data_IF_504347493228
#
_entry.id   IF_504347493228
#
_cell.length_a   1.000
_cell.length_b   1.000
_cell.length_c   1.000
_cell.angle_alpha   90.00
_cell.angle_beta   90.00
_cell.angle_gamma   90.00
#
_symmetry.space_group_name_H-M   'P 1'
#
loop_
_entity.id
_entity.type
_entity.pdbx_description
1 polymer ?
#
# COMPACT_ATOMS: atom_id res chain seq x y z
N UNK A 1 -40.19 44.25 -39.71
CA UNK A 1 -39.65 43.59 -38.14
C UNK A 1 -40.29 42.84 -37.44
N UNK A 2 -41.48 42.35 -37.19
CA UNK A 2 -41.91 41.13 -36.81
C UNK A 2 -42.07 39.75 -37.45
N UNK A 3 -41.79 39.78 -38.84
CA UNK A 3 -41.59 38.15 -39.60
C UNK A 3 -39.80 38.06 -39.10
N UNK A 4 -38.78 38.66 -39.35
CA UNK A 4 -37.60 38.90 -38.64
C UNK A 4 -37.47 38.43 -37.67
N UNK A 5 -38.13 38.86 -36.21
CA UNK A 5 -37.87 38.44 -35.29
C UNK A 5 -38.65 36.40 -34.94
N UNK A 6 -39.56 36.26 -35.41
CA UNK A 6 -40.71 35.27 -35.57
C UNK A 6 -39.44 34.18 -36.38
N UNK A 7 -38.40 34.52 -37.76
CA UNK A 7 -37.60 33.38 -38.04
C UNK A 7 -36.50 33.20 -37.14
N UNK A 8 -35.97 34.61 -36.58
CA UNK A 8 -34.55 33.92 -35.40
C UNK A 8 -35.23 33.13 -34.06
N UNK A 9 -36.43 33.60 -33.59
CA UNK A 9 -37.07 32.68 -32.76
C UNK A 9 -37.06 31.26 -33.15
N UNK A 10 -37.77 31.14 -34.14
CA UNK A 10 -37.68 29.72 -34.63
C UNK A 10 -36.80 28.82 -35.08
N UNK A 11 -35.59 29.58 -35.07
CA UNK A 11 -34.22 28.84 -35.54
C UNK A 11 -33.43 28.89 -34.49
N UNK A 12 -33.53 29.89 -33.23
CA UNK A 12 -33.62 29.42 -32.08
C UNK A 12 -33.97 27.96 -31.45
N UNK A 13 -35.73 28.20 -31.44
CA UNK A 13 -35.99 26.78 -31.02
C UNK A 13 -35.31 25.25 -31.57
N UNK A 14 -35.10 25.67 -32.76
CA UNK A 14 -34.72 24.20 -33.52
C UNK A 14 -33.09 24.05 -33.16
N UNK A 15 -32.62 25.50 -32.62
CA UNK A 15 -30.80 24.84 -31.84
C UNK A 15 -30.97 24.46 -31.19
N UNK A 16 -32.43 24.91 -29.98
CA UNK A 16 -32.48 23.98 -28.56
C UNK A 16 -32.79 22.95 -28.72
N UNK A 17 -33.90 22.76 -29.40
CA UNK A 17 -34.32 21.08 -29.42
C UNK A 17 -33.56 20.13 -30.06
N UNK A 18 -32.53 20.53 -30.66
CA UNK A 18 -30.97 19.72 -30.96
C UNK A 18 -29.90 19.47 -30.04
N UNK A 19 -30.09 20.74 -28.97
CA UNK A 19 -28.74 20.57 -28.14
C UNK A 19 -29.48 19.95 -27.34
N UNK A 20 -30.89 19.64 -26.93
CA UNK A 20 -31.38 19.13 -25.84
C UNK A 20 -31.65 17.17 -26.53
N UNK A 21 -31.61 17.03 -27.68
CA UNK A 21 -31.48 15.87 -28.02
C UNK A 21 -30.01 15.31 -27.80
N UNK A 22 -28.89 16.07 -28.43
CA UNK A 22 -27.15 15.73 -27.49
C UNK A 22 -27.38 15.70 -26.24
N UNK A 23 -27.69 16.27 -25.51
CA UNK A 23 -27.48 16.18 -23.75
C UNK A 23 -28.14 14.88 -23.30
N UNK A 24 -29.56 14.79 -23.97
CA UNK A 24 -29.98 13.49 -23.68
C UNK A 24 -29.64 12.25 -24.37
N UNK A 25 -29.01 12.27 -25.22
CA UNK A 25 -28.02 11.19 -25.75
C UNK A 25 -26.76 11.19 -24.50
N UNK A 26 -26.13 12.22 -24.63
CA UNK A 26 -24.87 12.17 -23.65
C UNK A 26 -25.19 11.68 -22.18
N UNK A 27 -26.46 11.78 -21.67
CA UNK A 27 -26.87 11.45 -20.09
C UNK A 27 -26.78 9.67 -20.44
N UNK A 28 -27.95 9.46 -21.76
CA UNK A 28 -28.41 8.46 -21.79
C UNK A 28 -26.88 7.40 -21.95
N UNK A 29 -26.13 7.51 -22.48
CA UNK A 29 -24.50 7.33 -22.49
C UNK A 29 -23.93 7.33 -20.75
N UNK A 30 -23.53 7.60 -20.34
CA UNK A 30 -23.37 8.28 -18.54
C UNK A 30 -23.62 7.23 -17.98
N UNK A 31 -25.42 7.49 -18.17
CA UNK A 31 -26.29 6.16 -17.09
C UNK A 31 -25.67 4.36 -18.12
N UNK A 32 -25.69 4.19 -19.47
CA UNK A 32 -24.78 3.10 -19.81
C UNK A 32 -23.68 2.87 -19.39
N UNK A 33 -22.76 3.86 -18.91
CA UNK A 33 -21.64 3.51 -18.61
C UNK A 33 -21.28 2.76 -17.16
N UNK A 34 -22.22 3.87 -16.26
CA UNK A 34 -22.38 3.85 -15.29
C UNK A 34 -22.91 2.27 -14.76
N UNK A 35 -23.58 1.83 -15.65
CA UNK A 35 -24.18 0.25 -15.40
C UNK A 35 -23.35 -0.75 -15.42
N UNK A 36 -22.53 -0.53 -16.14
CA UNK A 36 -21.22 -1.48 -17.37
C UNK A 36 -20.52 -1.58 -16.21
N UNK A 37 -20.22 -0.30 -15.46
CA UNK A 37 -19.08 -0.69 -14.40
C UNK A 37 -19.80 -1.21 -12.98
N UNK A 38 -21.06 -1.10 -12.97
CA UNK A 38 -21.52 -1.87 -11.76
C UNK A 38 -22.26 -3.13 -11.86
N UNK A 39 -22.21 -3.45 -12.96
CA UNK A 39 -21.97 -4.77 -13.50
C UNK A 39 -20.70 -5.88 -13.36
N UNK A 40 -19.62 -5.35 -13.86
CA UNK A 40 -18.19 -5.82 -13.28
C UNK A 40 -17.99 -5.62 -12.36
N UNK A 41 -18.09 -4.50 -11.02
CA UNK A 41 -17.94 -5.05 -9.76
C UNK A 41 -18.54 -6.14 -8.97
N UNK A 42 -19.84 -6.41 -9.47
CA UNK A 42 -20.65 -7.65 -9.11
C UNK A 42 -20.40 -8.62 -9.32
N UNK A 43 -19.31 -8.95 -10.77
CA UNK A 43 -18.95 -10.01 -11.28
C UNK A 43 -17.58 -10.32 -10.21
N UNK A 44 -16.81 -9.37 -9.88
CA UNK A 44 -15.37 -9.23 -9.28
C UNK A 44 -15.80 -9.62 -7.96
N UNK A 45 -17.26 -9.50 -6.98
CA UNK A 45 -17.43 -9.40 -5.64
C UNK A 45 -18.06 -11.22 -5.82
N UNK A 46 -18.25 -11.88 -6.97
CA UNK A 46 -18.64 -13.04 -7.06
C UNK A 46 -17.59 -13.60 -7.02
N UNK A 47 -16.44 -13.57 -8.04
CA UNK A 47 -15.30 -14.05 -8.20
C UNK A 47 -14.40 -14.10 -7.02
N UNK A 48 -14.09 -13.46 -6.19
CA UNK A 48 -13.84 -13.00 -4.61
C UNK A 48 -14.68 -14.27 -3.78
N UNK A 49 -15.59 -14.09 -3.65
CA UNK A 49 -16.45 -15.02 -2.80
C UNK A 49 -16.50 -16.10 -2.97
N UNK A 50 -16.34 -16.55 -4.63
CA UNK A 50 -15.72 -18.22 -4.96
C UNK A 50 -14.45 -18.61 -4.19
N UNK A 51 -13.35 -17.56 -4.72
CA UNK A 51 -11.87 -17.98 -4.30
C UNK A 51 -11.78 -18.08 -2.78
N UNK A 52 -12.74 -17.40 -1.87
CA UNK A 52 -12.97 -17.32 -0.43
C UNK A 52 -13.59 -18.81 -0.13
N UNK A 53 -14.73 -19.42 -0.65
CA UNK A 53 -14.87 -20.52 -0.90
C UNK A 53 -14.12 -21.91 -0.26
N UNK A 54 -13.34 -21.76 -1.85
CA UNK A 54 -11.95 -22.84 -2.30
C UNK A 54 -10.94 -22.62 -1.13
N UNK A 55 -11.02 -21.31 -0.14
CA UNK A 55 -9.60 -21.12 0.85
C UNK A 55 -10.04 -21.56 2.33
N UNK A 56 -11.42 -21.58 2.05
CA UNK A 56 -11.84 -22.05 3.30
C UNK A 56 -12.16 -23.89 3.84
N UNK A 57 -12.33 -24.09 2.24
CA UNK A 57 -12.46 -25.74 2.17
C UNK A 57 -11.00 -26.52 2.35
N UNK A 58 -10.14 -26.02 1.47
CA UNK A 58 -8.40 -25.95 2.06
C UNK A 58 -7.36 -26.27 2.86
N UNK A 59 -8.45 -24.77 3.86
CA UNK A 59 -7.80 -24.80 5.24
C UNK A 59 -8.33 -25.78 5.84
N UNK A 60 -9.77 -26.37 6.00
CA UNK A 60 -10.51 -27.26 6.65
C UNK A 60 -10.10 -28.68 6.31
N UNK A 61 -9.95 -28.87 5.06
CA UNK A 61 -8.74 -30.10 4.85
C UNK A 61 -7.28 -30.53 5.46
N UNK A 62 -6.47 -29.30 4.96
CA UNK A 62 -5.10 -28.99 6.18
C UNK A 62 -5.23 -29.05 7.52
N UNK A 63 -6.40 -28.55 8.36
CA UNK A 63 -6.52 -29.05 9.73
C UNK A 63 -6.62 -30.40 10.03
N UNK A 64 -7.53 -30.89 9.60
CA UNK A 64 -7.92 -32.29 9.52
C UNK A 64 -6.60 -33.50 9.12
N UNK A 65 -5.74 -32.92 8.13
CA UNK A 65 -4.93 -33.67 8.16
C UNK A 65 -3.63 -33.32 9.06
N UNK A 66 -3.81 -32.16 9.89
CA UNK A 66 -2.78 -32.18 11.16
C UNK A 66 -3.46 -33.11 12.23
N UNK A 67 -4.63 -33.03 12.50
CA UNK A 67 -4.81 -34.03 13.46
C UNK A 67 -5.43 -35.66 13.09
N UNK A 68 -5.36 -35.72 11.93
CA UNK A 68 -5.57 -37.16 11.56
C UNK A 68 -3.84 -37.93 11.20
N UNK A 69 -2.42 -37.22 11.23
CA UNK A 69 -1.18 -37.38 11.08
C UNK A 69 -0.46 -37.49 12.40
N UNK A 70 -1.62 -37.30 13.44
CA UNK A 70 -0.57 -37.16 15.08
C UNK A 70 0.57 -36.67 15.55
N UNK A 71 0.90 -35.59 14.61
CA UNK A 71 1.97 -34.92 14.70
C UNK A 71 2.31 -34.14 15.97
N UNK A 72 3.27 -35.14 16.90
CA UNK A 72 3.56 -34.46 18.19
C UNK A 72 2.93 -32.76 18.37
N UNK A 73 1.48 -33.05 19.16
CA UNK A 73 1.25 -31.71 19.74
C UNK A 73 1.46 -31.23 20.83
N UNK A 74 2.15 -32.25 21.78
CA UNK A 74 2.92 -31.60 23.13
C UNK A 74 4.60 -30.37 22.05
N UNK A 75 5.00 -31.12 21.31
CA UNK A 75 6.41 -30.13 20.74
C UNK A 75 6.21 -29.27 19.98
N UNK A 76 5.05 -29.23 19.23
CA UNK A 76 4.27 -28.00 18.35
C UNK A 76 4.28 -27.05 19.39
N UNK A 77 2.99 -27.42 20.37
CA UNK A 77 3.22 -26.37 21.22
C UNK A 77 3.83 -25.62 22.16
N UNK A 78 5.15 -26.65 22.80
CA UNK A 78 6.33 -26.16 23.73
C UNK A 78 6.78 -25.41 22.51
N UNK A 79 7.14 -25.66 20.81
CA UNK A 79 7.71 -24.90 20.14
C UNK A 79 7.13 -23.19 20.25
N UNK A 80 5.99 -23.08 20.21
CA UNK A 80 4.89 -21.92 20.06
C UNK A 80 4.80 -21.39 21.54
N UNK A 81 5.28 -21.94 22.36
CA UNK A 81 4.72 -21.14 23.61
C UNK A 81 6.35 -20.37 24.10
N UNK A 82 7.53 -21.01 23.16
CA UNK A 82 9.19 -20.81 23.39
C UNK A 82 9.38 -19.43 22.03
N UNK A 83 8.74 -19.57 21.08
CA UNK A 83 8.58 -18.42 20.08
C UNK A 83 7.63 -17.08 20.83
N UNK A 84 6.73 -17.43 21.62
CA UNK A 84 5.63 -16.16 21.88
C UNK A 84 6.58 -15.55 23.04
N UNK A 85 7.11 -16.55 23.49
CA UNK A 85 8.44 -16.30 25.03
C UNK A 85 8.77 -15.23 24.62
N UNK A 86 9.98 -15.44 23.64
CA UNK A 86 10.82 -15.13 22.99
C UNK A 86 10.47 -13.37 22.27
N UNK A 87 9.31 -13.45 21.41
CA UNK A 87 8.64 -12.09 21.17
C UNK A 87 8.21 -11.11 22.00
N UNK A 88 7.89 -11.67 23.02
CA UNK A 88 6.79 -11.13 24.33
C UNK A 88 8.76 -10.41 24.75
N UNK A 89 9.75 -11.30 25.24
CA UNK A 89 11.13 -10.86 25.80
C UNK A 89 11.66 -9.97 24.86
N UNK A 90 11.82 -9.80 23.34
CA UNK A 90 12.30 -8.72 22.42
C UNK A 90 11.34 -7.77 22.41
N UNK A 91 10.32 -7.40 22.49
CA UNK A 91 9.08 -6.57 22.39
C UNK A 91 9.39 -5.67 23.74
N UNK A 92 9.70 -6.26 25.17
CA UNK A 92 9.88 -5.75 26.45
C UNK A 92 11.46 -5.12 26.43
N UNK A 93 12.60 -5.72 25.63
CA UNK A 93 13.53 -5.05 25.78
C UNK A 93 14.23 -4.10 24.72
N UNK A 94 13.08 -4.12 23.94
CA UNK A 94 13.17 -3.36 22.84
C UNK A 94 12.58 -2.73 21.89
N UNK A 95 11.30 -2.60 22.32
CA UNK A 95 10.29 -2.17 22.18
C UNK A 95 9.61 -3.05 21.15
N UNK A 96 8.37 -2.63 20.27
CA UNK A 96 7.38 -2.80 19.50
C UNK A 96 8.08 -2.90 18.00
N UNK A 97 7.64 -3.76 17.23
CA UNK A 97 8.35 -3.41 15.87
C UNK A 97 8.02 -2.66 15.14
N UNK A 98 7.08 -1.84 15.05
CA UNK A 98 6.46 -0.76 14.87
C UNK A 98 7.61 0.77 15.07
N UNK A 99 7.96 0.57 16.81
CA UNK A 99 8.58 1.77 16.86
C UNK A 99 9.76 1.66 16.69
N UNK A 100 10.68 0.38 16.72
CA UNK A 100 12.02 0.40 16.00
C UNK A 100 12.10 0.51 14.46
N UNK A 101 11.48 0.37 13.65
CA UNK A 101 11.35 1.01 12.48
C UNK A 101 10.87 2.69 12.25
N UNK A 102 9.80 2.94 13.10
CA UNK A 102 10.03 4.68 13.18
C UNK A 102 11.53 5.29 13.37
N UNK A 103 12.07 4.64 14.30
CA UNK A 103 13.41 5.07 14.94
C UNK A 103 14.28 5.14 13.59
N UNK A 104 14.35 3.71 12.76
CA UNK A 104 14.95 3.67 11.97
C UNK A 104 14.70 4.37 10.46
N UNK A 105 14.02 5.09 10.37
CA UNK A 105 13.42 5.90 9.59
C UNK A 105 13.89 7.37 9.64
N UNK A 106 13.45 7.79 11.28
CA UNK A 106 14.35 9.29 11.63
C UNK A 106 15.49 9.10 11.25
N UNK A 107 16.41 8.30 11.80
CA UNK A 107 17.86 8.00 11.63
C UNK A 107 18.06 8.09 10.04
N UNK A 108 17.30 7.29 8.84
CA UNK A 108 17.40 7.31 7.91
C UNK A 108 17.22 9.20 7.04
N UNK A 109 15.97 9.61 7.75
CA UNK A 109 16.12 10.88 7.40
C UNK A 109 16.56 11.65 7.66
N UNK A 110 17.63 11.67 8.86
CA UNK A 110 18.46 12.58 8.92
C UNK A 110 19.67 12.63 8.26
N UNK A 111 20.59 10.97 8.31
CA UNK A 111 21.17 11.03 7.08
C UNK A 111 20.90 11.33 5.51
N UNK A 112 19.98 11.17 5.05
CA UNK A 112 19.64 11.84 4.02
C UNK A 112 19.65 13.03 3.36
N UNK A 113 19.20 13.54 4.98
CA UNK A 113 19.18 15.40 4.91
C UNK A 113 20.65 15.78 4.80
N UNK A 114 21.34 15.68 5.92
CA UNK A 114 22.74 15.81 5.82
C UNK A 114 23.65 15.48 4.53
N UNK A 115 22.98 14.61 3.82
CA UNK A 115 23.81 14.26 2.61
C UNK A 115 23.50 15.15 1.49
N UNK A 116 22.03 15.81 1.32
CA UNK A 116 21.20 16.31 0.14
C UNK A 116 21.51 17.70 0.68
N UNK A 117 21.97 18.30 2.12
CA UNK A 117 22.81 19.31 2.23
C UNK A 117 24.67 19.62 2.37
N UNK A 118 25.43 18.54 2.15
CA UNK A 118 26.25 18.22 1.89
C UNK A 118 26.98 16.73 1.02
N UNK A 119 26.63 17.33 -0.69
CA UNK A 119 26.83 15.98 -0.98
C UNK A 119 28.10 15.24 -1.13
N UNK A 120 29.02 16.22 -0.74
CA UNK A 120 30.82 15.29 -1.20
C UNK A 120 31.09 14.79 0.40
N UNK A 121 30.47 14.99 1.50
CA UNK A 121 30.72 14.30 2.62
C UNK A 121 30.65 12.63 2.10
N UNK A 122 31.80 11.89 3.06
CA UNK A 122 32.32 10.91 2.77
C UNK A 122 30.84 9.65 4.05
N UNK A 123 30.53 8.96 3.92
CA UNK A 123 29.47 8.50 4.35
C UNK A 123 29.95 8.04 5.99
N UNK A 124 31.21 7.81 6.64
CA UNK A 124 31.48 8.09 7.79
C UNK A 124 31.76 9.19 8.12
N UNK A 125 31.61 10.49 7.53
CA UNK A 125 31.52 11.46 8.42
C UNK A 125 29.95 11.81 8.89
N UNK A 126 29.12 11.51 7.43
CA UNK A 126 27.39 11.75 7.48
C UNK A 126 27.34 10.65 8.56
N UNK A 127 27.57 9.76 8.52
CA UNK A 127 27.25 8.72 10.01
C UNK A 127 27.60 9.30 11.17
N UNK A 128 28.59 10.11 11.32
CA UNK A 128 29.03 10.17 12.84
C UNK A 128 28.68 11.65 12.98
N UNK A 129 28.14 12.34 12.16
CA UNK A 129 27.48 13.70 12.04
C UNK A 129 25.69 13.33 12.51
N UNK A 130 25.16 12.70 11.71
CA UNK A 130 23.69 12.21 12.21
C UNK A 130 23.80 11.36 13.27
N UNK A 131 24.69 10.84 14.07
CA UNK A 131 24.59 9.70 15.24
C UNK A 131 25.01 11.02 16.24
N UNK A 132 25.74 11.96 16.20
CA UNK A 132 25.50 13.21 17.15
C UNK A 132 24.36 13.36 17.83
N UNK A 133 23.84 13.57 16.55
CA UNK A 133 21.95 14.03 16.66
C UNK A 133 21.10 12.97 17.92
N UNK A 134 21.33 11.62 17.87
CA UNK A 134 20.23 10.78 18.51
C UNK A 134 21.62 10.49 19.28
N UNK A 135 22.10 10.91 20.18
CA UNK A 135 23.49 10.27 20.96
C UNK A 135 23.76 9.05 21.09
N UNK A 136 23.96 8.55 20.02
CA UNK A 136 24.47 6.45 19.64
C UNK A 136 25.91 6.64 19.03
N UNK A 137 26.38 6.01 18.46
CA UNK A 137 27.74 5.61 17.99
C UNK A 137 27.18 5.50 16.24
N UNK A 138 28.14 6.20 15.91
CA UNK A 138 28.44 6.41 14.29
C UNK A 138 28.10 4.63 13.40
N UNK A 139 28.37 3.54 14.63
CA UNK A 139 28.75 2.67 14.00
C UNK A 139 27.22 1.72 13.95
N UNK A 140 26.39 2.83 15.06
CA UNK A 140 24.70 2.39 14.82
C UNK A 140 24.00 2.79 13.63
N UNK A 141 24.28 3.81 12.97
CA UNK A 141 24.10 4.80 11.83
C UNK A 141 24.37 3.49 10.81
N UNK A 142 25.14 3.13 11.00
CA UNK A 142 25.87 2.87 9.67
C UNK A 142 25.39 0.68 9.18
N UNK A 143 24.73 0.70 10.64
CA UNK A 143 24.01 -0.77 10.73
C UNK A 143 22.80 -0.89 9.68
N UNK A 144 21.84 0.41 10.73
CA UNK A 144 20.98 -0.09 10.18
C UNK A 144 20.41 1.75 9.18
N UNK A 145 21.25 2.26 8.58
CA UNK A 145 20.67 3.29 8.01
C UNK A 145 21.69 2.74 6.51
N UNK A 146 21.06 3.33 5.13
CA UNK A 146 21.51 2.99 4.19
C UNK A 146 22.32 3.92 3.53
N UNK A 147 23.45 3.67 2.79
CA UNK A 147 24.54 4.81 2.35
C UNK A 147 24.10 5.82 1.15
N UNK A 148 24.07 6.57 1.65
CA UNK A 148 23.11 7.75 0.57
C UNK A 148 24.29 8.09 -0.86
N UNK A 149 25.72 7.56 -0.26
CA UNK A 149 26.59 8.15 -1.57
C UNK A 149 27.10 6.65 -2.27
N UNK A 150 26.38 5.74 -2.28
CA UNK A 150 26.52 4.58 -3.31
C UNK A 150 25.11 4.97 -3.61
N UNK A 151 25.06 5.02 -5.37
CA UNK A 151 24.12 4.53 -5.84
C UNK A 151 23.14 2.78 -5.67
N UNK A 152 22.44 3.26 -5.25
CA UNK A 152 21.03 1.80 -4.78
C UNK A 152 21.02 0.88 -5.86
N UNK A 153 21.93 -0.32 -5.79
CA UNK A 153 21.79 -1.33 -6.73
C UNK A 153 20.54 -1.77 -6.59
N UNK A 154 19.58 -1.52 -7.30
CA UNK A 154 18.22 -1.94 -7.55
C UNK A 154 18.25 -3.29 -7.18
N UNK A 155 18.52 -4.33 -6.53
CA UNK A 155 18.53 -6.00 -6.62
C UNK A 155 17.61 -6.25 -5.58
N UNK A 156 16.11 -6.85 -5.71
CA UNK A 156 15.44 -7.20 -5.56
C UNK A 156 14.98 -7.10 -4.44
N UNK A 157 13.88 -6.39 -3.50
CA UNK A 157 12.96 -6.64 -2.91
C UNK A 157 11.76 -7.06 -3.86
N UNK A 158 11.69 -7.99 -4.29
CA UNK A 158 10.63 -8.83 -4.31
C UNK A 158 10.31 -10.13 -3.55
N UNK A 159 10.14 -9.87 -2.17
CA UNK A 159 9.87 -11.10 -1.57
C UNK A 159 8.64 -10.56 -0.59
#
# INVERSE_FOLDING_TARGET
>A
MLEQRLAVLEAENTALRNRVAELKAERDNAVAQTRLFSLAMQEDQHELAAQEAVLDEAVGENIRFVEFVGVNTPHIERGMRLLDGAHKGAERKHGQVAQREAKYREQQDEVDRIHREHPSMTWTAISELAARQFGISGRTIRRHCTDPTKPQNNTSRSQ
#
